data_IF_036639512573
#
_entry.id   IF_036639512573
#
_cell.length_a   1.000
_cell.length_b   1.000
_cell.length_c   1.000
_cell.angle_alpha   90.00
_cell.angle_beta   90.00
_cell.angle_gamma   90.00
#
_symmetry.space_group_name_H-M   'P 1'
#
loop_
_entity.id
_entity.type
_entity.pdbx_description
1 polymer ?
#
# COMPACT_ATOMS: atom_id res chain seq x y z
N UNK A 1 7.23 -5.53 -19.65
CA UNK A 1 7.27 -5.45 -18.76
C UNK A 1 7.93 -6.18 -17.70
N UNK A 2 8.49 -5.11 -16.76
CA UNK A 2 9.17 -5.59 -15.88
C UNK A 2 8.69 -6.79 -14.71
N UNK A 3 9.72 -7.63 -14.82
CA UNK A 3 10.06 -8.73 -13.96
C UNK A 3 9.72 -8.35 -12.43
N UNK A 4 8.62 -9.21 -12.08
CA UNK A 4 8.62 -8.92 -10.11
C UNK A 4 10.32 -9.90 -10.03
N UNK A 5 11.08 -8.80 -9.01
CA UNK A 5 11.65 -9.32 -7.96
C UNK A 5 11.97 -9.93 -6.94
N UNK A 6 9.92 -9.87 -6.20
CA UNK A 6 9.79 -10.11 -4.97
C UNK A 6 10.22 -9.54 -4.08
N UNK A 7 10.51 -8.15 -3.98
CA UNK A 7 11.03 -7.01 -3.45
C UNK A 7 10.50 -6.06 -2.71
N UNK A 8 10.14 -5.38 -1.67
CA UNK A 8 9.31 -3.93 -1.41
C UNK A 8 9.62 -3.28 -0.18
N UNK A 9 9.67 -1.99 -0.99
CA UNK A 9 9.90 -0.90 0.41
C UNK A 9 8.81 -0.65 0.52
N UNK A 10 8.60 0.11 1.98
CA UNK A 10 7.39 1.06 2.10
C UNK A 10 8.18 2.15 3.11
N UNK A 11 7.91 3.45 2.95
CA UNK A 11 7.95 4.43 3.88
C UNK A 11 6.93 5.29 4.21
N UNK A 12 7.27 5.47 5.77
CA UNK A 12 6.06 6.23 6.87
C UNK A 12 6.95 7.50 7.00
N UNK A 13 6.60 8.56 6.62
CA UNK A 13 6.54 9.97 6.96
C UNK A 13 5.55 10.31 7.44
N UNK A 14 5.85 11.54 8.20
CA UNK A 14 4.88 11.91 9.62
C UNK A 14 5.11 13.63 8.90
N UNK A 15 3.76 14.55 9.23
CA UNK A 15 4.22 15.61 9.28
C UNK A 15 4.05 16.13 10.73
N UNK A 16 4.43 17.94 11.04
CA UNK A 16 4.13 18.27 12.63
C UNK A 16 2.97 17.96 13.46
N UNK A 17 1.85 17.28 12.80
CA UNK A 17 0.90 17.30 13.25
C UNK A 17 1.13 15.40 13.56
N UNK A 18 1.30 15.06 13.00
CA UNK A 18 1.70 13.35 13.64
C UNK A 18 1.14 12.43 12.20
N UNK A 19 0.14 13.13 11.23
CA UNK A 19 -0.38 12.52 10.27
C UNK A 19 0.60 11.75 9.13
N UNK A 20 0.21 11.18 8.37
CA UNK A 20 1.03 9.76 7.87
C UNK A 20 0.63 10.16 6.50
N UNK A 21 1.73 10.46 5.48
CA UNK A 21 1.80 10.85 3.91
C UNK A 21 0.80 9.44 3.52
N UNK A 22 0.22 9.59 2.61
CA UNK A 22 -0.74 8.79 2.33
C UNK A 22 -0.65 8.76 0.60
N UNK A 23 -0.85 7.90 -0.07
CA UNK A 23 -1.31 8.01 -1.55
C UNK A 23 -2.29 7.09 -1.81
N UNK A 24 -3.32 7.29 -2.91
CA UNK A 24 -4.74 6.61 -3.64
C UNK A 24 -3.56 5.92 -4.78
N UNK A 25 -3.79 4.81 -4.73
CA UNK A 25 -2.81 4.41 -5.84
C UNK A 25 -3.68 4.08 -7.28
N UNK A 26 -2.95 4.35 -8.41
CA UNK A 26 -4.14 4.66 -10.11
C UNK A 26 -4.12 3.28 -10.72
N UNK A 27 -2.90 3.12 -10.17
CA UNK A 27 -2.59 1.37 -10.74
C UNK A 27 -3.10 0.22 -9.98
N UNK A 28 -3.21 -1.27 -10.26
CA UNK A 28 -3.37 -2.19 -9.28
C UNK A 28 -1.70 -2.38 -8.82
N UNK A 29 -1.66 -2.72 -7.46
CA UNK A 29 -3.00 -2.80 -6.84
C UNK A 29 -3.52 -1.72 -5.85
N UNK A 30 -5.01 -1.82 -6.40
CA UNK A 30 -5.72 -0.51 -5.37
C UNK A 30 -6.27 -0.57 -4.47
N UNK A 31 -6.15 0.65 -4.18
CA UNK A 31 -5.70 1.14 -1.87
C UNK A 31 -5.52 2.37 -1.78
N UNK A 32 -5.21 3.06 -0.72
CA UNK A 32 -4.48 3.89 0.06
C UNK A 32 -3.46 3.34 0.53
N UNK A 33 -2.18 3.88 0.13
CA UNK A 33 -0.97 3.20 0.90
C UNK A 33 -0.46 4.60 1.25
N UNK A 34 0.73 4.25 2.05
CA UNK A 34 2.03 5.08 2.81
C UNK A 34 3.02 4.97 0.79
N UNK A 35 4.13 5.60 1.00
CA UNK A 35 5.19 5.89 -0.81
C UNK A 35 5.42 4.33 -0.55
N UNK A 36 5.43 3.41 -1.75
CA UNK A 36 5.89 2.01 -1.76
C UNK A 36 6.42 1.52 -3.10
N UNK A 37 7.25 0.99 -3.10
CA UNK A 37 7.46 0.43 -4.08
C UNK A 37 8.29 -1.02 -4.41
N UNK A 38 9.17 -1.66 -5.73
CA UNK A 38 9.76 -2.57 -5.89
C UNK A 38 11.30 -2.04 -5.15
N UNK A 39 12.15 -2.95 -5.20
CA UNK A 39 13.78 -2.72 -4.36
C UNK A 39 14.90 -2.67 -6.25
N UNK A 40 13.59 -3.55 -7.12
CA UNK A 40 14.62 -3.55 -8.43
C UNK A 40 15.98 -3.81 -8.56
N UNK A 41 16.41 -4.49 -7.38
CA UNK A 41 17.86 -4.96 -7.02
C UNK A 41 18.45 -3.80 -6.37
N UNK A 42 18.18 -2.91 -5.99
CA UNK A 42 18.63 -2.37 -5.17
C UNK A 42 18.91 -2.30 -3.22
N UNK A 43 19.36 -2.13 -2.77
CA UNK A 43 19.29 -2.29 -1.28
C UNK A 43 18.14 -1.38 -0.44
N UNK A 44 17.00 -2.20 0.32
CA UNK A 44 15.88 -1.43 0.60
C UNK A 44 15.91 -0.53 1.42
N UNK A 45 17.04 0.45 1.69
CA UNK A 45 17.03 1.94 2.23
C UNK A 45 17.53 2.51 1.03
N UNK A 46 17.90 1.84 -0.03
CA UNK A 46 18.26 3.46 -1.07
C UNK A 46 16.94 2.99 -2.46
N UNK A 47 16.24 1.85 -2.48
CA UNK A 47 14.66 2.08 -2.68
C UNK A 47 13.60 2.61 -2.08
N UNK A 48 14.01 2.37 -0.92
CA UNK A 48 13.03 3.51 -0.05
C UNK A 48 12.80 5.05 -0.22
N UNK A 49 14.42 5.36 -0.61
CA UNK A 49 14.79 6.88 -0.97
C UNK A 49 14.12 7.01 -2.47
N UNK A 50 14.38 6.11 -3.52
CA UNK A 50 13.73 6.20 -4.85
C UNK A 50 12.52 6.27 -4.86
N UNK A 51 11.89 5.34 -4.17
CA UNK A 51 10.67 5.64 -4.50
C UNK A 51 9.75 6.58 -3.67
N UNK A 52 9.60 6.55 -2.62
CA UNK A 52 9.46 7.87 -2.17
C UNK A 52 9.47 9.34 -2.89
N UNK A 53 10.82 9.81 -3.45
CA UNK A 53 10.63 10.82 -4.18
C UNK A 53 10.29 10.74 -5.65
N UNK A 54 10.10 9.43 -6.13
CA UNK A 54 9.17 9.33 -7.58
C UNK A 54 7.62 9.68 -7.09
N UNK A 55 7.45 8.99 -6.14
CA UNK A 55 5.69 9.16 -5.61
C UNK A 55 5.02 10.41 -5.49
N UNK A 56 5.92 11.04 -4.71
CA UNK A 56 5.86 12.01 -3.88
C UNK A 56 6.09 13.39 -4.23
N UNK A 57 7.20 13.14 -4.71
CA UNK A 57 8.33 14.32 -5.18
C UNK A 57 9.36 14.98 -3.77
N UNK A 58 9.26 14.30 -3.00
CA UNK A 58 9.59 15.03 -1.41
C UNK A 58 11.23 14.01 -1.32
N UNK A 59 11.98 14.83 -0.68
CA UNK A 59 13.12 13.57 -0.13
C UNK A 59 13.09 13.50 1.29
N UNK A 60 14.01 12.33 1.22
CA UNK A 60 14.25 11.70 2.91
C UNK A 60 15.45 12.47 3.22
N UNK A 61 15.38 13.01 4.52
CA UNK A 61 16.50 13.75 5.16
C UNK A 61 17.28 12.66 6.33
N UNK A 62 18.43 12.24 5.85
CA UNK A 62 19.52 10.87 7.29
C UNK A 62 19.25 9.79 6.71
N UNK A 63 19.31 9.00 7.37
CA UNK A 63 19.16 7.51 7.53
C UNK A 63 17.56 7.00 7.39
N UNK A 64 16.96 6.17 6.42
CA UNK A 64 15.60 5.69 6.77
C UNK A 64 15.40 4.84 8.00
N UNK A 65 15.15 4.53 8.75
CA UNK A 65 14.66 4.13 10.37
C UNK A 65 13.67 2.46 10.02
N UNK A 66 15.08 1.56 10.08
CA UNK A 66 13.86 0.55 10.21
C UNK A 66 12.42 0.52 10.96
N UNK A 67 11.42 -0.38 10.51
CA UNK A 67 10.24 -0.39 11.44
C UNK A 67 9.38 -1.89 11.36
N UNK A 68 9.83 -2.43 10.32
CA UNK A 68 9.12 -3.81 10.06
C UNK A 68 10.10 -4.60 9.09
N UNK A 69 10.83 -5.89 9.02
CA UNK A 69 10.54 -6.61 7.98
C UNK A 69 9.87 -7.76 7.84
N UNK A 70 9.22 -7.59 6.94
CA UNK A 70 7.95 -9.64 6.90
C UNK A 70 8.59 -9.84 5.76
N UNK A 71 9.51 -11.11 6.41
CA UNK A 71 9.87 -11.99 5.35
C UNK A 71 9.01 -13.46 4.90
N UNK A 72 7.79 -12.98 5.20
CA UNK A 72 6.67 -14.33 5.49
C UNK A 72 5.50 -14.02 4.46
N UNK A 73 5.77 -13.09 3.50
CA UNK A 73 4.74 -12.95 2.62
C UNK A 73 3.44 -13.71 2.01
N UNK A 74 2.85 -14.68 2.61
CA UNK A 74 1.75 -15.84 2.25
C UNK A 74 0.39 -14.86 2.67
N UNK A 75 0.40 -13.51 2.45
CA UNK A 75 -1.08 -13.12 2.51
C UNK A 75 -0.57 -12.50 1.03
N UNK A 76 -1.96 -12.81 -0.04
CA UNK A 76 -2.19 -11.99 -1.21
C UNK A 76 -1.74 -10.55 -1.54
N UNK A 77 -0.65 -10.54 -2.16
CA UNK A 77 0.11 -9.11 -2.14
C UNK A 77 0.11 -9.62 -3.72
N UNK A 78 -0.74 -9.85 -4.20
CA UNK A 78 -0.70 -9.81 -5.66
C UNK A 78 0.19 -8.68 -6.47
N UNK A 79 1.13 -8.74 -7.32
CA UNK A 79 1.38 -7.48 -8.43
C UNK A 79 1.20 -7.77 -10.11
N UNK A 80 1.43 -6.45 -10.44
CA UNK A 80 1.05 -6.43 -11.01
C UNK A 80 2.09 -6.77 -12.17
N UNK A 81 3.39 -7.22 -11.88
CA UNK A 81 4.21 -7.61 -12.70
C UNK A 81 4.32 -9.39 -12.39
N UNK A 82 2.82 -9.99 -12.02
CA UNK A 82 2.97 -10.99 -11.85
C UNK A 82 3.63 -12.10 -10.71
N UNK A 83 4.39 -11.60 -9.50
CA UNK A 83 4.84 -12.09 -8.55
C UNK A 83 3.39 -12.30 -7.16
N UNK A 84 3.35 -12.70 -6.78
CA UNK A 84 2.35 -13.46 -5.45
C UNK A 84 3.05 -12.95 -4.25
N UNK A 85 3.84 -12.50 -4.04
CA UNK A 85 4.13 -11.67 -2.95
C UNK A 85 5.27 -10.97 -2.85
N UNK A 86 5.64 -10.49 -1.89
CA UNK A 86 7.64 -9.56 -2.07
C UNK A 86 7.58 -9.54 -0.21
N UNK A 87 9.16 -9.87 0.05
CA UNK A 87 9.56 -9.94 0.92
C UNK A 87 9.32 -7.86 1.36
N UNK A 88 9.17 -7.33 2.45
CA UNK A 88 8.48 -5.96 2.61
C UNK A 88 9.82 -5.28 3.78
N UNK A 89 10.07 -4.20 3.78
CA UNK A 89 11.10 -3.41 4.57
C UNK A 89 10.28 -2.41 4.87
N UNK A 90 9.78 -2.11 6.02
CA UNK A 90 9.17 -0.80 6.18
C UNK A 90 10.43 0.34 7.43
N UNK A 91 10.00 1.11 6.32
CA UNK A 91 10.83 2.63 7.44
C UNK A 91 10.48 3.57 7.85
N UNK A 92 10.39 4.11 8.98
CA UNK A 92 10.02 5.09 9.51
C UNK A 92 11.33 6.62 8.39
N UNK A 93 10.86 7.47 8.14
CA UNK A 93 11.59 8.81 7.43
C UNK A 93 11.61 10.35 8.06
N UNK A 94 12.72 10.89 7.80
CA UNK A 94 12.40 12.29 7.95
C UNK A 94 12.55 12.80 6.22
N UNK A 95 11.46 14.03 6.73
CA UNK A 95 11.39 14.75 4.99
C UNK A 95 11.80 15.88 5.02
N UNK A 96 11.95 16.64 3.79
CA UNK A 96 12.09 18.04 3.42
C UNK A 96 11.78 17.81 1.94
N UNK A 97 10.91 18.95 1.71
CA UNK A 97 10.49 19.84 0.39
C UNK A 97 9.10 19.80 -0.19
N UNK A 98 8.69 20.32 -1.06
CA UNK A 98 7.49 20.19 -1.08
C UNK A 98 6.48 18.89 -2.08
N UNK A 99 5.30 18.65 -1.59
CA UNK A 99 4.57 17.87 -2.42
C UNK A 99 4.26 18.10 -3.89
N UNK A 100 5.08 17.25 -4.94
CA UNK A 100 4.76 17.03 -5.93
C UNK A 100 4.73 15.96 -6.53
N UNK A 101 3.59 15.60 -6.80
CA UNK A 101 2.95 13.60 -6.67
C UNK A 101 3.10 14.04 -8.52
N UNK A 102 3.38 12.62 -8.92
CA UNK A 102 3.23 12.17 -10.16
C UNK A 102 1.95 11.42 -10.12
N UNK A 103 1.27 12.77 -11.14
CA UNK A 103 0.52 12.18 -12.39
C UNK A 103 -0.49 11.09 -12.94
N UNK A 104 0.83 10.10 -13.23
CA UNK A 104 1.14 9.12 -13.80
C UNK A 104 0.80 7.78 -12.96
N UNK A 105 1.11 8.39 -11.50
CA UNK A 105 1.20 6.76 -10.50
C UNK A 105 0.08 6.71 -9.72
N UNK A 106 -0.17 8.04 -9.13
CA UNK A 106 -1.12 8.31 -8.01
C UNK A 106 -2.53 9.20 -8.51
N UNK A 107 -3.74 8.81 -7.65
CA UNK A 107 -5.02 9.63 -8.26
C UNK A 107 -5.28 10.88 -7.08
N UNK A 108 -4.14 10.25 -5.77
CA UNK A 108 -4.43 11.37 -4.75
C UNK A 108 -3.20 11.08 -3.89
N UNK A 109 -2.62 12.25 -3.50
CA UNK A 109 -1.10 12.06 -2.65
C UNK A 109 -2.06 13.05 -1.29
N UNK A 110 -1.48 12.76 -0.10
CA UNK A 110 -1.99 13.99 0.87
C UNK A 110 -1.39 13.27 2.52
N UNK A 111 -1.54 13.81 3.72
CA UNK A 111 -0.89 13.96 5.09
C UNK A 111 -2.88 13.48 5.39
N UNK A 112 -2.55 12.14 6.22
CA UNK A 112 -3.90 11.81 6.75
C UNK A 112 -4.16 11.04 8.33
N UNK A 113 -4.92 11.60 9.05
CA UNK A 113 -4.66 11.38 10.73
C UNK A 113 -5.00 10.04 10.44
N UNK A 114 -4.33 9.96 11.74
CA UNK A 114 -5.02 8.18 12.18
C UNK A 114 -6.41 7.53 12.63
N UNK A 115 -7.05 8.39 12.96
CA UNK A 115 -8.71 8.39 12.80
C UNK A 115 -9.50 8.42 11.38
N UNK A 116 -8.62 8.91 9.96
CA UNK A 116 -8.85 8.71 8.83
C UNK A 116 -8.62 7.62 7.90
N UNK A 117 -7.17 7.17 8.60
CA UNK A 117 -6.70 5.84 8.62
C UNK A 117 -7.63 4.37 8.92
N UNK A 118 -8.02 4.25 10.22
CA UNK A 118 -8.66 3.84 10.80
C UNK A 118 -10.10 3.86 9.87
N UNK A 119 -11.04 4.96 9.41
CA UNK A 119 -12.08 4.82 8.30
C UNK A 119 -11.57 3.58 6.91
N UNK A 120 -10.43 3.75 6.72
CA UNK A 120 -9.98 3.50 5.49
C UNK A 120 -9.73 1.89 6.08
N UNK A 121 -9.49 1.86 7.14
CA UNK A 121 -8.64 0.13 7.51
C UNK A 121 -10.31 -0.61 7.65
N UNK A 122 -11.73 0.37 8.27
CA UNK A 122 -12.80 -0.10 8.26
C UNK A 122 -13.31 -0.83 6.69
N UNK A 123 -13.38 0.31 5.63
CA UNK A 123 -13.40 -0.16 4.27
C UNK A 123 -12.57 -1.51 3.86
N UNK A 124 -11.88 -1.52 4.04
CA UNK A 124 -11.07 -2.62 4.11
C UNK A 124 -11.16 -4.15 4.66
N UNK A 125 -11.73 -3.85 5.82
CA UNK A 125 -12.26 -4.96 6.36
C UNK A 125 -13.62 -5.61 5.85
N UNK A 126 -14.66 -4.38 5.41
CA UNK A 126 -15.68 -4.93 4.91
C UNK A 126 -15.73 -5.52 3.29
N UNK A 127 -14.55 -4.94 2.95
CA UNK A 127 -14.01 -5.61 1.23
C UNK A 127 -13.99 -6.93 1.39
N UNK A 128 -12.90 -7.52 2.82
CA UNK A 128 -12.39 -8.81 2.54
C UNK A 128 -13.47 -9.86 3.19
N UNK A 129 -14.11 -9.37 4.19
CA UNK A 129 -15.79 -9.61 4.76
C UNK A 129 -16.02 -10.15 3.56
N UNK A 130 -16.77 -9.58 2.78
CA UNK A 130 -18.24 -9.26 1.13
C UNK A 130 -16.99 -10.49 0.50
N UNK A 131 -16.00 -10.39 0.31
CA UNK A 131 -14.76 -11.51 -0.63
C UNK A 131 -15.34 -12.94 -0.12
N UNK A 132 -14.81 -12.70 1.39
CA UNK A 132 -15.04 -14.38 2.05
C UNK A 132 -16.77 -14.75 2.27
N UNK A 133 -17.50 -14.02 1.78
CA UNK A 133 -18.76 -14.57 1.45
C UNK A 133 -19.47 -14.62 0.10
N UNK A 134 -18.42 -14.33 -0.35
CA UNK A 134 -18.67 -14.47 -1.89
C UNK A 134 -18.72 -15.84 -2.11
N UNK A 135 -17.12 -16.74 -1.60
CA UNK A 135 -16.67 -17.39 -1.76
C UNK A 135 -17.31 -19.12 -1.32
N UNK A 136 -18.81 -18.50 0.17
CA UNK A 136 -19.86 -19.66 0.44
C UNK A 136 -20.87 -19.48 -0.44
N UNK A 137 -21.03 -19.11 -1.96
CA UNK A 137 -21.79 -19.21 -2.62
C UNK A 137 -21.70 -20.49 -3.15
N UNK A 138 -22.97 -21.42 -3.38
CA UNK A 138 -23.25 -22.56 -3.24
C UNK A 138 -23.05 -22.83 -5.24
N UNK A 139 -23.39 -21.69 -5.89
CA UNK A 139 -23.34 -21.76 -7.53
C UNK A 139 -22.01 -21.00 -7.85
N UNK A 140 -21.31 -21.92 -8.52
CA UNK A 140 -19.97 -21.82 -8.91
C UNK A 140 -19.69 -20.26 -9.71
N UNK A 141 -20.99 -19.85 -10.48
CA UNK A 141 -21.43 -19.08 -11.73
C UNK A 141 -21.59 -17.64 -10.83
N UNK A 142 -21.99 -17.75 -9.75
CA UNK A 142 -22.47 -16.49 -8.92
C UNK A 142 -21.50 -15.99 -8.17
N UNK A 143 -20.23 -17.15 -8.10
CA UNK A 143 -19.13 -16.60 -6.81
C UNK A 143 -18.29 -15.36 -7.87
N UNK A 144 -18.64 -15.82 -9.32
CA UNK A 144 -17.20 -15.21 -10.30
C UNK A 144 -17.79 -13.86 -10.10
N UNK A 145 -19.48 -13.85 -10.73
CA UNK A 145 -19.67 -12.24 -10.90
C UNK A 145 -20.01 -11.53 -9.44
N UNK A 146 -20.02 -12.08 -8.91
CA UNK A 146 -20.26 -11.23 -6.91
C UNK A 146 -18.88 -10.73 -6.98
N UNK A 147 -18.04 -11.80 -7.04
CA UNK A 147 -16.29 -10.93 -6.55
C UNK A 147 -15.84 -9.67 -7.76
N UNK A 148 -16.97 -10.01 -8.99
CA UNK A 148 -16.11 -8.91 -10.17
C UNK A 148 -16.80 -7.72 -9.44
N UNK A 149 -17.88 -7.87 -9.11
CA UNK A 149 -18.78 -6.72 -8.26
C UNK A 149 -17.97 -6.04 -7.19
N UNK A 150 -17.70 -6.97 -6.31
CA UNK A 150 -16.95 -6.45 -5.29
C UNK A 150 -15.71 -6.03 -5.64
N UNK A 151 -15.01 -6.25 -6.77
CA UNK A 151 -13.60 -5.41 -7.13
C UNK A 151 -13.69 -4.19 -7.80
N UNK A 152 -14.81 -4.46 -8.38
CA UNK A 152 -15.39 -2.63 -8.89
C UNK A 152 -15.74 -1.97 -8.11
N UNK A 153 -16.35 -1.60 -7.56
CA UNK A 153 -16.69 -1.77 -6.05
C UNK A 153 -15.50 -0.69 -5.53
N UNK A 154 -14.66 -1.78 -5.01
CA UNK A 154 -13.59 -1.24 -4.96
C UNK A 154 -12.13 -0.35 -4.97
N UNK A 155 -12.15 -0.69 -6.46
CA UNK A 155 -11.46 0.33 -7.22
C UNK A 155 -12.03 1.83 -7.31
N UNK A 156 -13.08 1.83 -7.57
CA UNK A 156 -14.27 3.37 -7.34
C UNK A 156 -13.63 4.08 -6.00
N UNK A 157 -13.94 3.01 -4.48
CA UNK A 157 -13.48 3.90 -3.86
C UNK A 157 -13.05 2.85 -2.22
N UNK A 158 -11.52 2.59 -2.82
CA UNK A 158 -11.07 1.78 -1.82
C UNK A 158 -10.62 2.09 -0.73
N UNK A 159 -10.66 1.21 0.07
CA UNK A 159 -9.67 1.50 1.50
C UNK A 159 -8.44 1.27 1.76
N UNK A 160 -7.81 0.90 2.68
CA UNK A 160 -6.64 0.47 2.84
C UNK A 160 -6.00 -0.22 1.45
N UNK A 161 -4.77 -0.04 0.72
CA UNK A 161 -4.22 -1.35 0.07
C UNK A 161 -4.02 -2.44 1.30
N UNK A 162 -4.20 -3.80 0.71
CA UNK A 162 -4.15 -5.07 1.69
C UNK A 162 -2.70 -5.54 2.20
N UNK A 163 -1.69 -5.36 2.07
CA UNK A 163 -0.69 -5.27 2.26
C UNK A 163 -0.50 -4.27 3.38
N UNK A 164 -0.80 -3.26 3.56
CA UNK A 164 -0.89 -2.00 4.26
C UNK A 164 -1.75 -2.25 5.34
N UNK A 165 -2.47 -2.49 5.13
CA UNK A 165 -3.67 -3.22 6.63
C UNK A 165 -2.78 -4.35 7.17
N UNK A 166 -2.25 -4.92 6.24
CA UNK A 166 -1.76 -5.75 7.81
C UNK A 166 -0.62 -5.11 8.62
N UNK A 167 0.22 -4.56 7.59
CA UNK A 167 1.58 -3.65 8.05
C UNK A 167 0.74 -2.71 9.17
N UNK A 168 0.01 -1.87 9.33
CA UNK A 168 -0.58 -0.89 9.80
C UNK A 168 -1.23 -1.79 11.39
N UNK A 169 -1.90 -2.57 11.71
CA UNK A 169 -2.02 -3.74 12.48
C UNK A 169 -0.37 -3.83 13.09
N UNK A 170 0.45 -4.19 12.30
CA UNK A 170 1.30 -5.13 12.94
C UNK A 170 2.03 -3.84 13.39
N UNK A 171 2.29 -2.54 12.71
CA UNK A 171 2.59 -1.60 13.47
C UNK A 171 2.14 -0.97 14.65
N UNK A 172 1.10 -1.26 15.12
CA UNK A 172 -0.14 -0.44 15.92
C UNK A 172 -0.22 0.66 15.80
N UNK A 173 -0.49 1.05 14.13
CA UNK A 173 -0.71 2.30 14.13
C UNK A 173 -2.80 2.31 13.80
N UNK A 174 -3.24 1.55 13.46
CA UNK A 174 -4.48 1.19 14.07
C UNK A 174 -4.95 -0.45 14.40
#
# INVERSE_FOLDING_TARGET
MDVCDRTSVGAIARDGEGKILMIERKKFPFGFAPPAGHCDGDQYPLACCKEFRQETGLEIVGAPRPLVLIKNGKTNNLCRRGGLYHFWQVFEVKWQGQLRPSLDETKWVGWMSVEEIRILATKTHEYLKRLKLAEKAEEKSWVASIKESIESQWQESPGLELVWFDIFQELKII
#
